data_IF_270034766501
#
_entry.id   IF_270034766501
#
_cell.length_a   1.000
_cell.length_b   1.000
_cell.length_c   1.000
_cell.angle_alpha   90.00
_cell.angle_beta   90.00
_cell.angle_gamma   90.00
#
_symmetry.space_group_name_H-M   'P 1'
#
loop_
_entity.id
_entity.type
_entity.pdbx_description
1 polymer ?
#
# COMPACT_ATOMS: atom_id res chain seq x y z
N UNK A 1 7.29 -64.04 5.01
CA UNK A 1 7.72 -62.72 3.77
C UNK A 1 7.29 -61.64 4.52
N UNK A 2 7.59 -60.73 5.31
CA UNK A 2 6.98 -59.75 5.56
C UNK A 2 6.24 -58.49 4.71
N UNK A 3 5.05 -58.28 5.05
CA UNK A 3 3.78 -57.46 4.28
C UNK A 3 4.36 -55.84 5.00
N UNK A 4 4.93 -54.95 4.09
CA UNK A 4 5.43 -53.62 3.97
C UNK A 4 3.95 -52.66 3.63
N UNK A 5 3.04 -52.15 4.62
CA UNK A 5 2.18 -51.33 4.51
C UNK A 5 2.66 -50.14 3.79
N UNK A 6 2.37 -49.76 2.53
CA UNK A 6 2.89 -48.21 2.54
C UNK A 6 2.08 -47.80 2.88
N UNK A 7 1.72 -46.64 3.83
CA UNK A 7 0.57 -45.23 4.37
C UNK A 7 0.88 -44.37 3.26
N UNK A 8 -0.11 -44.00 2.62
CA UNK A 8 -0.06 -42.81 1.55
C UNK A 8 -0.58 -41.59 2.78
N UNK A 9 0.65 -40.69 2.86
CA UNK A 9 0.13 -40.06 3.93
C UNK A 9 -0.86 -38.77 2.59
N UNK A 10 -1.82 -38.88 2.83
CA UNK A 10 -2.88 -37.54 2.33
C UNK A 10 -2.31 -36.06 3.23
N UNK A 11 -1.76 -35.32 2.38
CA UNK A 11 -1.26 -34.19 2.94
C UNK A 11 -2.60 -33.47 2.33
N UNK A 12 -3.40 -32.90 3.15
CA UNK A 12 -4.33 -32.11 2.92
C UNK A 12 -4.19 -31.06 2.30
N UNK A 13 -4.78 -30.37 1.74
CA UNK A 13 -4.04 -28.79 1.03
C UNK A 13 -4.51 -28.29 2.29
N UNK A 14 -3.32 -27.63 2.73
CA UNK A 14 -3.27 -26.25 3.54
C UNK A 14 -4.12 -24.93 2.54
N UNK A 15 -4.92 -24.31 3.08
CA UNK A 15 -4.53 -23.00 1.80
C UNK A 15 -3.69 -22.51 2.13
N UNK A 16 -2.99 -22.50 1.07
CA UNK A 16 -2.13 -21.61 0.68
C UNK A 16 -2.44 -20.29 0.54
N UNK A 17 -1.76 -19.41 1.98
CA UNK A 17 -2.22 -17.77 1.98
C UNK A 17 -1.51 -17.19 0.82
N UNK A 18 -2.39 -16.87 -0.46
CA UNK A 18 -2.23 -16.83 -1.77
C UNK A 18 -2.18 -15.06 -1.89
N UNK A 19 -2.26 -14.20 -0.67
CA UNK A 19 -2.43 -13.10 -0.91
C UNK A 19 -1.27 -12.53 0.37
N UNK A 20 -0.62 -11.25 0.22
CA UNK A 20 -0.19 -10.42 -0.58
C UNK A 20 1.15 -11.05 -1.83
N UNK A 21 0.89 -10.40 -2.73
CA UNK A 21 2.04 -10.79 -3.72
C UNK A 21 2.96 -10.05 -3.40
N UNK A 22 2.75 -8.24 -3.65
CA UNK A 22 3.89 -7.54 -3.56
C UNK A 22 3.52 -6.74 -2.18
N UNK A 23 5.06 -6.30 -1.51
CA UNK A 23 5.42 -6.00 -0.15
C UNK A 23 5.86 -4.59 -0.17
N UNK A 24 5.64 -3.42 0.38
CA UNK A 24 6.01 -1.89 0.48
C UNK A 24 5.97 -1.42 1.94
N UNK A 25 7.10 -1.23 2.19
CA UNK A 25 7.32 0.02 3.44
C UNK A 25 7.33 0.73 3.01
N UNK A 26 6.40 2.11 3.83
CA UNK A 26 5.65 3.36 3.45
C UNK A 26 5.96 4.13 4.69
N UNK A 27 6.45 5.55 4.34
CA UNK A 27 6.93 6.51 5.03
C UNK A 27 5.59 7.48 4.66
N UNK A 28 4.94 8.13 5.66
CA UNK A 28 4.27 8.86 4.96
C UNK A 28 4.47 10.15 6.53
N UNK A 29 4.01 11.39 5.08
CA UNK A 29 3.98 12.84 5.90
C UNK A 29 2.94 13.16 5.25
N UNK A 30 2.10 14.03 6.57
CA UNK A 30 0.85 14.84 6.67
C UNK A 30 0.78 16.55 6.60
N UNK A 31 0.43 16.95 5.85
CA UNK A 31 0.90 18.32 5.96
C UNK A 31 -0.16 19.00 6.57
N UNK A 32 -0.34 19.47 7.77
CA UNK A 32 -1.37 20.76 7.83
C UNK A 32 -1.11 22.13 7.99
N UNK A 33 -1.94 22.92 7.55
CA UNK A 33 -1.62 24.42 7.76
C UNK A 33 -1.90 25.23 8.79
N UNK A 34 -1.62 26.92 9.36
CA UNK A 34 -2.12 27.54 10.20
C UNK A 34 -3.63 26.78 10.49
N UNK A 35 -4.51 27.10 9.56
CA UNK A 35 -5.88 26.92 9.79
C UNK A 35 -6.56 26.06 9.79
N UNK A 36 -5.65 24.57 10.32
CA UNK A 36 -5.90 23.36 10.98
C UNK A 36 -6.75 22.64 9.82
N UNK A 37 -5.87 22.75 8.34
CA UNK A 37 -6.36 21.84 7.12
C UNK A 37 -5.44 21.36 6.42
N UNK A 38 -5.73 19.93 6.20
CA UNK A 38 -4.82 18.84 5.35
C UNK A 38 -4.80 19.73 4.29
N UNK A 39 -3.35 20.18 3.34
CA UNK A 39 -3.41 20.58 2.15
C UNK A 39 -2.34 19.91 1.62
N UNK A 40 -1.71 18.70 1.87
CA UNK A 40 -1.10 17.53 0.86
C UNK A 40 0.01 16.62 1.81
N UNK A 41 0.05 15.75 1.46
CA UNK A 41 0.83 14.12 1.70
C UNK A 41 2.05 14.15 0.80
N UNK A 42 3.07 13.58 1.60
CA UNK A 42 4.33 13.45 0.88
C UNK A 42 4.29 11.85 1.38
N UNK A 43 4.92 10.70 0.45
CA UNK A 43 5.07 9.44 0.62
C UNK A 43 6.28 9.08 0.07
N UNK A 44 6.97 7.95 0.92
CA UNK A 44 7.87 7.10 0.47
C UNK A 44 7.25 5.85 0.07
N UNK A 45 7.50 5.03 -0.80
CA UNK A 45 7.44 3.43 -0.72
C UNK A 45 8.08 2.75 -1.69
N UNK A 46 9.25 1.87 -0.24
CA UNK A 46 10.18 0.93 -0.29
C UNK A 46 9.45 -0.54 -0.95
N UNK A 47 9.79 -0.87 -2.06
CA UNK A 47 9.21 -2.24 -2.47
C UNK A 47 10.29 -3.20 -2.61
N UNK A 48 9.90 -4.04 -2.14
CA UNK A 48 10.92 -6.00 -1.87
C UNK A 48 11.90 -5.82 -3.09
N UNK A 49 12.27 -6.42 -2.88
CA UNK A 49 13.59 -7.11 -3.95
C UNK A 49 12.76 -8.02 -4.92
N UNK A 50 11.96 -8.68 -4.55
CA UNK A 50 11.43 -9.04 -5.86
C UNK A 50 10.41 -8.39 -6.99
N UNK A 51 9.64 -7.61 -6.46
CA UNK A 51 8.98 -6.84 -7.30
C UNK A 51 10.12 -6.03 -7.62
N UNK A 52 11.31 -5.55 -7.29
CA UNK A 52 12.07 -4.58 -7.62
C UNK A 52 12.95 -5.04 -9.34
N UNK A 53 13.40 -6.21 -8.93
CA UNK A 53 13.68 -6.82 -9.68
C UNK A 53 13.25 -7.02 -10.96
N UNK A 54 11.65 -7.57 -11.10
CA UNK A 54 10.82 -7.59 -11.53
C UNK A 54 10.73 -6.32 -12.66
N UNK A 55 10.21 -5.05 -12.06
CA UNK A 55 10.11 -4.03 -12.61
C UNK A 55 11.57 -3.69 -13.24
N UNK A 56 12.90 -3.65 -12.92
CA UNK A 56 14.01 -3.45 -13.34
C UNK A 56 14.26 -4.60 -14.87
N UNK A 57 13.55 -5.53 -14.35
CA UNK A 57 13.67 -6.85 -15.99
C UNK A 57 12.75 -6.17 -16.91
N UNK A 58 11.15 -5.82 -16.74
CA UNK A 58 10.10 -5.39 -17.45
C UNK A 58 10.47 -3.62 -17.99
N UNK A 59 11.17 -2.94 -17.73
CA UNK A 59 11.71 -2.21 -18.29
C UNK A 59 13.39 -1.91 -18.90
N UNK A 60 13.50 -3.18 -19.01
CA UNK A 60 15.29 -3.75 -19.13
C UNK A 60 16.00 -2.72 -18.66
N UNK A 61 16.15 -2.31 -17.70
CA UNK A 61 16.86 -1.52 -16.69
C UNK A 61 18.01 -2.54 -16.09
N UNK A 62 18.89 -1.86 -15.52
CA UNK A 62 20.25 -2.61 -14.91
C UNK A 62 20.61 -3.83 -16.16
N UNK A 63 21.11 -3.36 -17.10
CA UNK A 63 21.39 -4.43 -17.83
C UNK A 63 23.01 -4.46 -17.89
N UNK A 64 24.03 -4.39 -17.02
CA UNK A 64 25.05 -5.01 -16.65
C UNK A 64 25.10 -5.78 -15.21
N UNK A 65 23.44 -5.87 -14.81
CA UNK A 65 23.22 -6.19 -13.81
C UNK A 65 24.34 -6.33 -12.54
N UNK A 66 24.54 -4.78 -12.10
CA UNK A 66 25.48 -4.69 -10.79
C UNK A 66 24.55 -4.14 -9.60
N UNK A 67 23.14 -3.70 -10.03
CA UNK A 67 22.19 -3.45 -8.96
C UNK A 67 22.35 -2.37 -8.94
N UNK A 68 23.13 -0.90 -9.24
CA UNK A 68 23.20 0.06 -9.17
C UNK A 68 22.63 1.19 -10.54
N UNK A 69 21.53 1.79 -10.81
CA UNK A 69 21.47 2.27 -11.87
C UNK A 69 21.95 3.38 -12.10
N UNK A 70 22.34 3.99 -13.45
CA UNK A 70 22.67 5.33 -13.81
C UNK A 70 21.51 6.28 -13.45
N UNK A 71 21.95 7.94 -13.80
CA UNK A 71 21.42 9.00 -14.18
C UNK A 71 20.39 8.62 -14.88
N UNK A 72 20.32 8.27 -16.60
CA UNK A 72 19.74 7.79 -17.39
C UNK A 72 18.28 6.81 -17.22
N UNK A 73 19.01 5.81 -16.33
CA UNK A 73 18.33 4.62 -15.89
C UNK A 73 17.37 4.86 -14.86
N UNK A 74 17.63 6.20 -13.96
CA UNK A 74 16.79 6.21 -12.71
C UNK A 74 15.72 7.79 -13.38
N UNK A 75 16.36 8.42 -14.47
CA UNK A 75 15.01 9.04 -15.00
C UNK A 75 13.81 8.45 -15.83
N UNK A 76 14.35 7.42 -16.00
CA UNK A 76 13.35 5.86 -17.21
C UNK A 76 11.93 5.17 -15.92
N UNK A 77 13.31 5.56 -14.74
CA UNK A 77 12.20 4.47 -13.62
C UNK A 77 11.37 5.53 -12.80
N UNK A 78 12.00 6.15 -13.31
CA UNK A 78 11.23 7.79 -12.48
C UNK A 78 9.60 8.23 -12.45
N UNK A 79 8.73 7.29 -11.31
CA UNK A 79 7.51 7.05 -11.78
C UNK A 79 6.86 6.55 -12.44
N UNK A 80 7.17 5.24 -12.65
CA UNK A 80 6.84 3.67 -13.11
C UNK A 80 5.64 3.19 -12.33
N UNK A 81 5.40 4.29 -10.88
CA UNK A 81 4.14 3.36 -10.00
C UNK A 81 3.05 4.19 -10.43
N UNK A 82 3.09 5.29 -11.20
CA UNK A 82 1.51 6.21 -11.42
C UNK A 82 1.74 6.32 -13.14
N UNK A 83 2.29 5.53 -14.07
CA UNK A 83 2.04 6.26 -15.20
C UNK A 83 0.63 5.17 -15.89
N UNK A 84 0.28 4.56 -14.80
CA UNK A 84 -1.00 3.50 -15.77
C UNK A 84 -2.27 3.58 -14.78
N UNK A 85 -3.16 3.97 -14.60
CA UNK A 85 -3.95 4.03 -13.82
C UNK A 85 -5.01 3.33 -13.94
N UNK A 86 -5.49 2.28 -13.75
CA UNK A 86 -7.21 1.30 -14.08
C UNK A 86 -8.17 2.76 -13.53
N UNK A 87 -9.36 2.70 -14.42
CA UNK A 87 -10.02 3.49 -14.13
C UNK A 87 -11.08 3.36 -12.46
N UNK A 88 -11.02 4.43 -11.93
CA UNK A 88 -12.09 4.29 -10.39
C UNK A 88 -10.96 3.52 -9.43
N UNK A 89 -9.45 3.30 -9.96
CA UNK A 89 -8.40 3.65 -9.27
C UNK A 89 -7.76 4.90 -8.81
N UNK A 90 -7.65 4.67 -7.21
CA UNK A 90 -7.21 6.15 -6.16
C UNK A 90 -5.72 6.26 -5.68
N UNK A 91 -5.01 5.59 -6.12
CA UNK A 91 -3.67 5.53 -5.74
C UNK A 91 -3.43 5.18 -4.22
N UNK A 92 -4.28 4.11 -3.71
CA UNK A 92 -4.19 3.08 -2.24
C UNK A 92 -3.59 4.28 -1.25
N UNK A 93 -4.15 5.56 -1.45
CA UNK A 93 -3.92 6.25 -0.12
C UNK A 93 -5.56 6.77 -0.24
N UNK A 94 -6.50 6.56 1.18
CA UNK A 94 -7.42 7.17 1.76
C UNK A 94 -8.23 7.91 2.23
N UNK A 95 -8.54 8.84 2.01
CA UNK A 95 -8.91 10.13 3.26
C UNK A 95 -10.44 10.10 3.41
N UNK A 96 -10.69 9.92 4.43
CA UNK A 96 -11.92 10.69 5.03
C UNK A 96 -11.90 11.86 6.14
N UNK A 97 -12.69 12.68 5.72
CA UNK A 97 -12.22 13.65 6.74
C UNK A 97 -13.70 14.90 6.77
N UNK A 98 -14.11 15.31 7.81
CA UNK A 98 -15.03 16.24 8.20
C UNK A 98 -16.53 15.30 7.67
N UNK A 99 -16.57 13.80 7.94
CA UNK A 99 -17.64 12.86 7.76
C UNK A 99 -18.27 12.57 6.30
N UNK A 100 -17.38 13.09 5.29
CA UNK A 100 -17.13 12.39 3.65
C UNK A 100 -15.08 12.00 3.26
N UNK A 101 -15.69 10.85 2.00
CA UNK A 101 -14.84 10.95 1.59
C UNK A 101 -13.89 12.13 0.64
N UNK A 102 -12.50 12.15 1.16
CA UNK A 102 -11.95 13.17 0.10
C UNK A 102 -10.90 12.82 -1.06
N UNK A 103 -11.29 13.11 -1.73
CA UNK A 103 -10.37 12.42 -3.41
C UNK A 103 -9.25 13.10 -3.23
N UNK A 104 -7.57 12.50 -3.66
CA UNK A 104 -6.64 13.04 -3.60
C UNK A 104 -6.18 13.55 -4.74
N UNK A 105 -5.58 14.36 -5.15
CA UNK A 105 -4.99 14.44 -6.49
C UNK A 105 -4.28 13.32 -6.42
N UNK A 106 -3.86 13.68 -8.44
CA UNK A 106 -2.83 12.50 -8.53
C UNK A 106 -1.35 12.82 -7.93
N UNK A 107 -0.57 11.72 -7.76
CA UNK A 107 0.36 11.81 -7.17
C UNK A 107 1.43 12.66 -8.34
N UNK A 108 2.73 13.02 -7.95
CA UNK A 108 3.69 13.51 -8.86
C UNK A 108 4.65 13.44 -7.51
N UNK A 109 5.94 12.17 -8.99
CA UNK A 109 6.64 11.43 -8.32
C UNK A 109 7.67 13.05 -7.67
N UNK A 110 8.43 13.23 -6.81
CA UNK A 110 9.61 13.95 -6.32
C UNK A 110 10.93 13.26 -5.73
N UNK A 111 11.26 11.26 -5.92
CA UNK A 111 12.33 11.14 -5.84
C UNK A 111 12.26 9.77 -6.41
N UNK A 112 13.31 9.03 -6.70
CA UNK A 112 13.46 7.61 -7.42
C UNK A 112 14.99 7.13 -6.67
N UNK A 113 15.38 5.86 -5.88
CA UNK A 113 16.65 5.16 -5.88
C UNK A 113 16.65 3.77 -6.02
N UNK A 114 17.64 3.17 -5.97
CA UNK A 114 17.94 1.78 -5.82
C UNK A 114 18.50 1.69 -4.44
N UNK A 115 18.12 1.29 -3.48
CA UNK A 115 19.01 1.07 -2.30
C UNK A 115 18.79 -0.56 -1.66
N UNK A 116 20.33 -0.98 -1.50
CA UNK A 116 19.99 -2.47 -1.34
C UNK A 116 18.87 -3.18 -2.10
N UNK A 117 19.15 -3.19 -3.51
CA UNK A 117 17.89 -3.95 -4.41
C UNK A 117 16.68 -3.39 -4.03
N UNK A 118 16.38 -2.43 -3.60
CA UNK A 118 14.93 -1.91 -3.49
C UNK A 118 14.41 -0.91 -4.40
N UNK A 119 13.37 -0.73 -4.98
CA UNK A 119 13.36 1.05 -5.57
C UNK A 119 12.56 1.33 -4.11
N UNK A 120 13.27 2.76 -4.13
CA UNK A 120 12.66 3.56 -3.07
C UNK A 120 12.05 4.95 -3.90
N UNK A 121 10.72 5.22 -4.00
CA UNK A 121 10.32 6.07 -4.68
C UNK A 121 9.40 6.80 -3.84
N UNK A 122 9.44 8.16 -4.24
CA UNK A 122 8.86 9.54 -3.26
C UNK A 122 8.18 10.30 -4.17
N UNK A 123 6.90 10.75 -3.57
CA UNK A 123 5.47 11.39 -4.25
C UNK A 123 4.81 12.33 -3.09
N UNK A 124 4.30 13.11 -3.63
CA UNK A 124 3.32 13.89 -3.09
C UNK A 124 2.03 13.86 -3.80
N UNK A 125 1.34 14.25 -3.18
CA UNK A 125 -0.35 14.35 -3.22
C UNK A 125 -0.80 15.42 -2.82
N UNK A 126 -1.75 16.27 -3.68
CA UNK A 126 -2.66 17.47 -3.40
C UNK A 126 -3.89 16.71 -2.68
N UNK A 127 -4.22 17.57 -1.59
CA UNK A 127 -5.61 17.58 -0.45
C UNK A 127 -6.32 18.50 -0.87
N UNK A 128 -7.41 18.53 -1.15
CA UNK A 128 -8.32 19.78 -1.31
C UNK A 128 -8.64 20.26 0.31
N UNK A 129 -8.18 21.07 0.73
CA UNK A 129 -8.02 21.76 1.85
C UNK A 129 -9.15 20.98 3.14
N UNK A 130 -8.58 19.77 3.27
CA UNK A 130 -9.83 19.30 4.16
C UNK A 130 -9.59 19.28 5.87
N UNK A 131 -10.35 19.45 6.60
CA UNK A 131 -10.19 19.80 8.04
C UNK A 131 -9.37 18.26 9.06
N UNK A 132 -8.05 18.37 9.14
CA UNK A 132 -7.03 17.98 9.75
C UNK A 132 -7.72 16.84 11.36
N UNK A 133 -8.39 17.86 11.96
CA UNK A 133 -8.48 17.47 12.98
C UNK A 133 -10.45 16.13 12.93
N UNK A 134 -9.59 14.86 13.58
CA UNK A 134 -10.34 13.58 13.42
C UNK A 134 -10.32 13.21 11.90
N UNK A 135 -10.04 13.56 10.78
CA UNK A 135 -9.24 13.47 9.94
C UNK A 135 -8.75 11.38 10.27
N UNK A 136 -8.98 10.36 9.24
CA UNK A 136 -8.51 9.02 9.14
C UNK A 136 -7.82 8.66 7.49
N UNK A 137 -6.86 8.17 7.59
CA UNK A 137 -6.50 7.69 6.19
C UNK A 137 -6.46 6.38 6.57
N UNK A 138 -6.57 5.80 5.38
CA UNK A 138 -5.87 4.10 5.64
C UNK A 138 -4.65 4.37 4.05
N UNK A 139 -4.08 3.08 3.75
CA UNK A 139 -3.45 2.49 3.59
C UNK A 139 -3.47 1.76 2.39
N UNK A 140 -3.68 1.03 1.58
CA UNK A 140 -4.34 -0.30 1.12
C UNK A 140 -4.41 -0.41 -0.61
N UNK A 141 -4.41 -1.67 -0.91
CA UNK A 141 -4.66 -1.88 -2.18
C UNK A 141 -6.12 -3.13 -2.02
N UNK A 142 -7.32 -2.11 -2.76
CA UNK A 142 -8.47 -3.26 -2.62
C UNK A 142 -8.27 -4.13 -2.81
N UNK A 143 -7.65 -4.97 -3.97
CA UNK A 143 -7.55 -6.28 -4.29
C UNK A 143 -6.92 -7.21 -2.92
N UNK A 144 -5.80 -6.75 -2.12
CA UNK A 144 -4.75 -7.20 -1.29
C UNK A 144 -3.77 -8.11 -2.37
N UNK A 145 -3.49 -7.36 -3.45
CA UNK A 145 -2.21 -8.15 -4.23
C UNK A 145 -1.34 -7.24 -3.72
N UNK A 146 -0.98 -6.06 -3.52
CA UNK A 146 -0.04 -5.15 -2.50
C UNK A 146 -0.49 -4.72 -0.85
N UNK A 147 0.47 -5.30 0.22
CA UNK A 147 0.23 -5.08 1.45
C UNK A 147 1.75 -3.95 1.77
N UNK A 148 0.68 -2.81 2.73
CA UNK A 148 1.66 -2.15 2.51
C UNK A 148 1.86 -2.08 4.34
N UNK A 149 3.42 -1.64 4.49
CA UNK A 149 3.65 -1.57 6.16
C UNK A 149 4.13 0.11 6.05
N UNK A 150 3.45 0.52 7.37
CA UNK A 150 3.91 1.64 7.86
C UNK A 150 4.86 1.83 8.40
N UNK A 151 6.11 2.16 8.32
CA UNK A 151 7.75 2.57 8.82
C UNK A 151 7.53 3.83 9.54
N UNK A 152 6.93 4.53 9.16
CA UNK A 152 7.01 5.95 9.86
C UNK A 152 6.20 6.96 9.33
N UNK A 153 5.68 7.41 10.45
CA UNK A 153 4.48 8.62 9.93
C UNK A 153 4.99 10.59 10.54
N UNK A 154 5.08 11.05 10.05
CA UNK A 154 4.76 12.42 10.57
C UNK A 154 3.62 13.10 9.99
N UNK A 155 3.48 14.21 11.14
CA UNK A 155 2.25 15.26 11.15
C UNK A 155 2.91 16.48 11.19
N UNK A 156 2.33 17.50 10.14
CA UNK A 156 2.74 18.97 10.65
C UNK A 156 2.07 19.42 11.62
N UNK A 157 1.81 20.95 11.27
CA UNK A 157 0.70 21.87 11.93
C UNK A 157 0.19 21.56 13.18
N UNK A 158 0.79 20.80 14.26
CA UNK A 158 0.88 20.88 15.79
C UNK A 158 -0.57 19.43 15.65
N UNK A 159 -0.41 19.15 14.97
CA UNK A 159 -1.14 18.03 14.93
C UNK A 159 -0.42 16.77 15.12
N UNK A 160 -1.10 15.26 15.66
CA UNK A 160 -0.35 14.17 15.73
C UNK A 160 -1.35 13.06 15.53
N UNK A 161 -1.08 12.13 15.20
CA UNK A 161 -1.71 10.62 14.63
C UNK A 161 -1.66 9.83 15.82
N UNK A 162 -2.63 8.52 15.55
CA UNK A 162 -2.68 7.60 16.43
C UNK A 162 -3.25 6.25 15.26
N UNK A 163 -2.28 5.71 14.91
CA UNK A 163 -2.01 4.10 14.48
C UNK A 163 -2.62 3.33 15.40
N UNK A 164 -3.75 2.53 14.43
CA UNK A 164 -4.56 1.47 14.97
C UNK A 164 -3.99 0.28 13.46
N UNK A 165 -3.61 -0.79 14.03
CA UNK A 165 -3.10 -1.47 13.36
C UNK A 165 -4.74 -2.64 12.87
N UNK A 166 -4.96 -3.19 11.53
CA UNK A 166 -5.86 -3.87 11.48
C UNK A 166 -5.75 -5.42 12.41
N UNK A 167 -6.92 -5.79 12.05
CA UNK A 167 -7.62 -7.22 12.50
C UNK A 167 -7.36 -8.23 11.85
N UNK A 168 -6.34 -8.94 11.91
CA UNK A 168 -5.97 -10.21 10.98
C UNK A 168 -7.33 -11.20 10.69
N UNK A 169 -8.01 -10.96 12.18
CA UNK A 169 -9.04 -12.34 12.35
C UNK A 169 -10.26 -11.56 11.59
N UNK A 170 -10.52 -10.47 11.51
CA UNK A 170 -10.99 -10.04 10.99
C UNK A 170 -11.30 -9.83 9.31
N UNK A 171 -9.34 -9.85 8.38
CA UNK A 171 -9.74 -10.00 7.48
C UNK A 171 -9.92 -11.86 6.47
N UNK A 172 -9.37 -12.22 7.81
CA UNK A 172 -10.18 -14.20 7.40
C UNK A 172 -11.05 -14.28 7.27
N UNK A 173 -12.34 -13.77 8.64
CA UNK A 173 -13.86 -13.73 8.20
C UNK A 173 -14.16 -13.45 7.06
N UNK A 174 -13.62 -11.97 6.49
CA UNK A 174 -13.92 -11.39 5.25
C UNK A 174 -14.27 -11.97 4.34
N UNK A 175 -12.71 -12.91 4.17
CA UNK A 175 -12.74 -13.77 3.10
C UNK A 175 -13.57 -15.20 3.11
N UNK A 176 -13.20 -15.39 4.16
CA UNK A 176 -14.06 -16.88 4.63
C UNK A 176 -15.21 -16.31 3.98
N UNK A 177 -16.51 -15.19 4.61
CA UNK A 177 -18.20 -15.21 4.20
C UNK A 177 -17.64 -15.07 2.17
N UNK A 178 -16.78 -14.07 1.52
CA UNK A 178 -17.10 -14.14 0.57
C UNK A 178 -16.72 -15.26 -0.44
N UNK A 179 -15.80 -16.22 0.23
CA UNK A 179 -15.69 -17.72 -0.54
C UNK A 179 -17.12 -18.26 -0.44
N UNK A 180 -17.71 -18.22 0.60
CA UNK A 180 -19.23 -18.76 1.12
C UNK A 180 -20.28 -17.78 -0.20
N UNK A 181 -19.90 -16.61 -0.05
CA UNK A 181 -21.38 -16.10 -0.85
C UNK A 181 -21.24 -15.66 -2.98
N UNK A 182 -19.84 -16.17 -2.98
CA UNK A 182 -19.78 -16.13 -4.42
C UNK A 182 -20.03 -17.83 -5.24
N UNK A 183 -20.49 -17.93 -5.95
CA UNK A 183 -20.64 -19.22 -6.96
C UNK A 183 -19.38 -19.04 -7.91
N UNK A 184 -18.57 -19.72 -7.99
CA UNK A 184 -17.22 -20.15 -8.89
C UNK A 184 -17.45 -20.09 -10.66
N UNK A 185 -18.35 -19.49 -10.94
CA UNK A 185 -19.08 -19.01 -12.45
C UNK A 185 -18.91 -17.68 -12.25
N UNK A 186 -18.60 -16.54 -11.11
CA UNK A 186 -18.42 -15.42 -11.06
C UNK A 186 -17.12 -15.22 -10.74
N UNK A 187 -16.50 -14.62 -11.59
CA UNK A 187 -15.45 -13.48 -11.67
C UNK A 187 -15.36 -12.80 -10.58
N UNK A 188 -15.76 -12.52 -9.74
CA UNK A 188 -15.93 -11.01 -9.52
C UNK A 188 -14.59 -10.78 -8.56
N UNK A 189 -13.87 -9.92 -8.34
CA UNK A 189 -12.90 -9.31 -7.82
C UNK A 189 -12.92 -9.39 -6.11
N UNK A 190 -12.34 -10.04 -5.36
CA UNK A 190 -12.66 -9.73 -3.86
C UNK A 190 -11.32 -8.47 -3.35
N UNK A 191 -12.27 -7.77 -2.78
CA UNK A 191 -12.18 -6.06 -2.41
C UNK A 191 -11.56 -5.82 -0.72
N UNK A 192 -10.75 -7.18 -0.59
CA UNK A 192 -10.44 -7.70 0.83
C UNK A 192 -9.42 -6.59 1.78
N UNK A 193 -8.72 -5.78 0.60
CA UNK A 193 -7.45 -4.94 1.14
C UNK A 193 -7.69 -4.57 3.11
N UNK A 194 -9.41 -3.60 2.95
CA UNK A 194 -9.02 -2.81 3.46
C UNK A 194 -9.31 -2.86 4.73
N UNK A 195 -9.69 -4.16 4.88
CA UNK A 195 -9.30 -5.18 6.38
C UNK A 195 -7.69 -5.39 6.71
N UNK A 196 -7.02 -5.15 6.06
CA UNK A 196 -5.51 -5.60 6.51
C UNK A 196 -4.70 -3.83 6.50
N UNK A 197 -5.47 -2.90 6.28
CA UNK A 197 -5.21 -1.69 6.37
C UNK A 197 -4.93 -0.96 7.98
N UNK A 198 -3.30 -0.42 8.34
CA UNK A 198 -3.56 0.78 9.37
C UNK A 198 -4.62 1.55 9.24
N UNK A 199 -5.41 1.63 10.63
CA UNK A 199 -6.17 2.99 10.37
C UNK A 199 -5.40 4.54 11.03
N UNK A 200 -5.11 5.30 10.38
CA UNK A 200 -4.37 6.47 10.80
C UNK A 200 -5.33 7.80 11.25
N UNK A 201 -5.74 7.67 12.66
CA UNK A 201 -6.30 9.29 12.98
C UNK A 201 -5.42 10.42 13.53
N UNK A 202 -5.58 11.54 13.05
CA UNK A 202 -5.42 12.67 13.22
C UNK A 202 -6.13 13.28 14.74
N UNK A 203 -5.55 13.72 15.12
CA UNK A 203 -5.97 15.14 16.56
C UNK A 203 -4.95 16.09 16.32
N UNK A 204 -5.45 17.10 16.12
CA UNK A 204 -5.10 18.59 16.59
C UNK A 204 -5.63 18.96 17.55
N UNK A 205 -4.20 19.48 18.14
CA UNK A 205 -4.97 20.87 19.37
C UNK A 205 -5.01 21.88 19.18
N UNK A 206 -6.67 21.75 19.93
CA UNK A 206 -6.95 23.31 19.53
C UNK A 206 -6.53 24.48 19.43
N UNK A 207 -6.73 25.46 18.66
CA UNK A 207 -5.55 27.03 18.41
C UNK A 207 -6.21 27.17 20.20
N UNK A 208 -5.34 27.34 20.85
CA UNK A 208 -5.27 28.65 22.28
C UNK A 208 -5.84 29.83 21.66
#
# INVERSE_FOLDING_TARGET
MRRSLIALALVAPAPLAAHPHVFVDTELTVEVNAAGEITGTEMTWTYDEYFTLLILEDMGLDSDMDGELTEDELAELMGFDFETWPEGFEGDLYLDAGGQKIELGHPVSTGIAVTDGKIVATHTRTVPDAPAEGAVFRQYDPTYYVAYTLEDLTVTGGCRAEVTNPDPDAGEEALAEALNSYSEDQFEVLELGIHYADTIRLTCAQPS
#
